data_IF_330507947530
#
_entry.id   IF_330507947530
#
_cell.length_a   1.000
_cell.length_b   1.000
_cell.length_c   1.000
_cell.angle_alpha   90.00
_cell.angle_beta   90.00
_cell.angle_gamma   90.00
#
_symmetry.space_group_name_H-M   'P 1'
#
loop_
_entity.id
_entity.type
_entity.pdbx_description
1 polymer ?
#
# COMPACT_ATOMS: atom_id res chain seq x y z
N UNK A 1 -0.58 10.26 -10.50
CA UNK A 1 -1.58 9.88 -11.16
C UNK A 1 -3.10 9.92 -10.52
N UNK A 2 -3.78 10.04 -11.33
CA UNK A 2 -5.30 10.70 -10.35
C UNK A 2 -6.59 9.87 -11.62
N UNK A 3 -7.46 9.55 -10.99
CA UNK A 3 -8.45 9.27 -12.20
C UNK A 3 -9.31 10.77 -12.40
N UNK A 4 -9.03 11.71 -11.91
CA UNK A 4 -9.48 13.01 -12.84
C UNK A 4 -8.30 13.63 -13.25
N UNK A 5 -8.50 14.47 -14.61
CA UNK A 5 -7.63 15.30 -15.44
C UNK A 5 -7.83 16.72 -14.48
N UNK A 6 -6.54 16.62 -13.51
CA UNK A 6 -6.25 18.21 -12.60
C UNK A 6 -5.45 18.19 -13.00
N UNK A 7 -4.66 20.13 -12.83
CA UNK A 7 -3.45 20.40 -12.69
C UNK A 7 -2.46 19.62 -12.45
N UNK A 8 -0.85 19.71 -12.47
CA UNK A 8 -0.04 18.56 -12.31
C UNK A 8 -0.28 17.26 -12.14
N UNK A 9 -1.61 16.47 -12.52
CA UNK A 9 -1.41 15.11 -13.00
C UNK A 9 -1.08 14.92 -14.36
N UNK A 10 0.00 14.04 -14.48
CA UNK A 10 0.22 13.65 -15.56
C UNK A 10 0.19 11.73 -16.04
N UNK A 11 -0.34 11.30 -15.03
CA UNK A 11 -0.85 10.13 -15.77
C UNK A 11 -2.86 10.30 -15.25
N UNK A 12 -3.79 10.10 -16.00
CA UNK A 12 -5.23 10.06 -15.53
C UNK A 12 -5.64 8.48 -15.71
N UNK A 13 -5.54 7.74 -14.76
CA UNK A 13 -5.97 6.43 -14.75
C UNK A 13 -6.76 6.11 -13.34
N UNK A 14 -7.63 4.97 -13.28
CA UNK A 14 -8.20 4.63 -12.39
C UNK A 14 -7.41 3.89 -11.26
N UNK A 15 -6.77 3.84 -10.36
CA UNK A 15 -5.69 3.02 -9.48
C UNK A 15 -5.99 2.01 -9.21
N UNK A 16 -7.40 1.45 -9.41
CA UNK A 16 -8.47 0.04 -9.40
C UNK A 16 -8.38 -0.39 -10.44
N UNK A 17 -7.71 0.09 -11.44
CA UNK A 17 -7.94 -0.75 -12.76
C UNK A 17 -6.41 -1.16 -13.23
N UNK A 18 -6.34 -2.45 -13.14
CA UNK A 18 -4.57 -3.03 -13.75
C UNK A 18 -4.69 -3.80 -14.40
N UNK A 19 -3.65 -3.68 -15.62
CA UNK A 19 -2.27 -2.93 -15.58
C UNK A 19 -2.45 -1.55 -15.64
N UNK A 20 -1.91 -1.26 -14.50
CA UNK A 20 -1.43 0.91 -14.47
C UNK A 20 -0.51 0.86 -15.98
N UNK A 21 -0.24 1.76 -16.23
CA UNK A 21 -0.53 2.32 -17.80
C UNK A 21 1.17 2.66 -17.42
N UNK A 22 2.04 1.96 -16.59
CA UNK A 22 3.71 1.52 -15.86
C UNK A 22 4.11 0.38 -16.56
N UNK A 23 5.01 0.29 -16.96
CA UNK A 23 5.92 -0.56 -17.00
C UNK A 23 6.37 -1.62 -15.53
N UNK A 24 6.90 -2.33 -15.49
CA UNK A 24 7.56 -2.83 -14.47
C UNK A 24 8.70 -2.46 -14.24
N UNK A 25 8.74 -2.53 -12.61
CA UNK A 25 10.16 -2.01 -12.00
C UNK A 25 10.81 -0.31 -12.67
N UNK A 26 9.53 0.42 -12.78
CA UNK A 26 10.01 1.82 -13.33
C UNK A 26 10.00 3.14 -11.96
N UNK A 27 9.29 2.78 -11.12
CA UNK A 27 9.17 3.98 -10.06
C UNK A 27 10.47 3.67 -8.67
N UNK A 28 10.99 4.32 -8.45
CA UNK A 28 11.60 4.67 -7.42
C UNK A 28 11.18 4.90 -6.08
N UNK A 29 9.90 5.88 -5.67
CA UNK A 29 9.29 6.08 -5.02
C UNK A 29 8.02 6.46 -5.13
N UNK A 30 6.93 6.09 -4.74
CA UNK A 30 5.77 6.15 -4.81
C UNK A 30 5.15 6.33 -3.10
N UNK A 31 3.93 7.59 -3.07
CA UNK A 31 3.93 8.38 -1.84
C UNK A 31 2.11 8.24 -2.75
N UNK A 32 1.15 7.64 -1.31
CA UNK A 32 -0.22 7.68 -1.42
C UNK A 32 -0.42 7.93 -0.32
N UNK A 33 -1.47 9.49 -0.34
CA UNK A 33 -1.39 9.77 0.80
C UNK A 33 -3.37 9.68 0.75
N UNK A 34 -3.86 9.41 1.92
CA UNK A 34 -5.01 9.12 2.04
C UNK A 34 -5.61 8.30 0.88
N UNK A 35 -4.79 7.48 0.62
CA UNK A 35 -5.64 6.75 -0.75
C UNK A 35 -6.06 5.23 -0.23
N UNK A 36 -5.24 4.43 0.85
CA UNK A 36 -5.39 3.51 0.98
C UNK A 36 -6.84 2.92 1.08
N UNK A 37 -6.94 3.68 2.61
CA UNK A 37 -8.33 3.71 3.06
C UNK A 37 -9.44 3.59 2.09
N UNK A 38 -9.32 4.46 1.11
CA UNK A 38 -10.46 4.12 0.20
C UNK A 38 -10.62 2.64 -0.65
N UNK A 39 -9.80 1.99 -0.86
CA UNK A 39 -9.62 0.87 -1.94
C UNK A 39 -10.60 -0.38 -1.56
N UNK A 40 -10.73 -0.30 -2.76
CA UNK A 40 -12.23 -1.48 -2.69
C UNK A 40 -11.41 -2.99 -2.21
N UNK A 41 -12.30 -3.31 -0.86
CA UNK A 41 -11.39 -4.41 -0.15
C UNK A 41 -12.59 -5.93 -0.89
N UNK A 42 -12.96 -5.90 -1.61
CA UNK A 42 -13.62 -7.07 -1.98
C UNK A 42 -12.24 -8.20 -2.86
N UNK A 43 -12.61 -9.23 -3.17
CA UNK A 43 -11.50 -10.17 -3.94
C UNK A 43 -10.26 -10.17 -3.68
N UNK A 44 -9.53 -9.26 -1.73
CA UNK A 44 -7.75 -8.96 -1.71
C UNK A 44 -8.10 -7.88 -2.92
N UNK A 45 -8.79 -7.05 -3.11
CA UNK A 45 -8.59 -5.55 -4.09
C UNK A 45 -7.63 -4.86 -3.23
N UNK A 46 -7.62 -4.47 -1.56
CA UNK A 46 -6.55 -4.40 -1.36
C UNK A 46 -5.13 -4.65 -1.31
N UNK A 47 -4.92 -6.11 -1.39
CA UNK A 47 -3.78 -7.07 -1.84
C UNK A 47 -3.67 -6.81 -3.38
N UNK A 48 -4.40 -6.93 -4.26
CA UNK A 48 -4.17 -6.76 -5.50
C UNK A 48 -3.74 -5.12 -5.95
N UNK A 49 -3.88 -4.51 -5.26
CA UNK A 49 -3.35 -2.57 -5.51
C UNK A 49 -1.90 -2.39 -4.62
N UNK A 50 -1.72 -3.37 -3.75
CA UNK A 50 -0.30 -3.36 -3.22
C UNK A 50 0.71 -3.98 -4.27
N UNK A 51 -0.32 -5.42 -4.77
CA UNK A 51 0.85 -5.80 -5.66
C UNK A 51 1.42 -5.22 -6.99
N UNK A 52 0.16 -4.18 -7.48
CA UNK A 52 0.29 -3.54 -8.65
C UNK A 52 1.32 -2.26 -8.36
N UNK A 53 1.65 -1.73 -7.30
CA UNK A 53 1.88 -1.22 -6.96
C UNK A 53 3.50 -1.44 -6.61
N UNK A 54 3.92 -2.84 -6.18
CA UNK A 54 5.17 -3.57 -6.21
C UNK A 54 5.82 -4.18 -7.65
N UNK A 55 4.77 -4.24 -8.51
CA UNK A 55 4.73 -4.35 -10.39
C UNK A 55 5.50 -3.43 -10.57
N UNK A 56 5.48 -2.09 -10.35
CA UNK A 56 5.78 -1.18 -10.88
C UNK A 56 7.01 -0.18 -10.21
N UNK A 57 6.98 -0.31 -9.38
CA UNK A 57 8.24 0.06 -8.18
C UNK A 57 9.77 -0.86 -8.68
N UNK A 58 11.03 -0.57 -8.56
CA UNK A 58 11.96 -0.33 -8.72
C UNK A 58 12.54 -1.23 -7.37
N UNK A 59 13.15 -2.45 -7.80
CA UNK A 59 13.93 -3.25 -6.40
C UNK A 59 14.74 -1.88 -5.54
N UNK A 60 14.57 -2.35 -4.50
CA UNK A 60 14.63 -1.41 -3.42
C UNK A 60 14.06 0.01 -3.25
N UNK A 61 13.10 0.24 -3.93
CA UNK A 61 12.24 1.09 -4.26
C UNK A 61 10.87 1.22 -3.13
N UNK A 62 11.06 2.67 -2.56
CA UNK A 62 10.29 3.43 -1.41
C UNK A 62 8.68 3.38 -1.77
N UNK A 63 7.75 3.10 -0.71
CA UNK A 63 6.58 3.30 -0.88
C UNK A 63 6.37 3.66 0.53
N UNK A 64 5.66 5.08 0.50
CA UNK A 64 5.34 5.96 1.60
C UNK A 64 3.65 6.23 1.45
N UNK A 65 3.03 5.85 2.78
CA UNK A 65 2.01 5.73 3.02
C UNK A 65 1.27 6.69 3.97
N UNK A 66 0.42 7.59 3.69
CA UNK A 66 -0.44 8.04 4.99
C UNK A 66 -1.62 8.21 5.12
N UNK A 67 -2.09 7.28 5.89
CA UNK A 67 -3.79 6.71 5.87
C UNK A 67 -4.11 7.21 7.77
N UNK A 68 -5.18 7.28 7.48
CA UNK A 68 -5.83 7.64 9.61
C UNK A 68 -5.87 5.94 10.15
N UNK A 69 -5.42 6.21 11.15
CA UNK A 69 -5.19 4.51 12.29
C UNK A 69 -6.47 4.40 12.02
N UNK A 70 -6.81 2.72 11.44
CA UNK A 70 -8.06 2.10 11.68
C UNK A 70 -8.77 2.34 13.12
N UNK A 71 -8.40 2.47 14.31
CA UNK A 71 -9.39 2.83 15.66
C UNK A 71 -9.48 3.83 15.83
N UNK A 72 -9.31 5.18 14.91
CA UNK A 72 -9.65 6.36 15.10
C UNK A 72 -10.69 6.89 14.82
N UNK A 73 -11.12 7.94 15.27
CA UNK A 73 -12.77 8.78 14.96
C UNK A 73 -12.49 9.30 13.08
N UNK A 74 -10.80 9.48 12.91
CA UNK A 74 -10.81 10.08 11.80
C UNK A 74 -10.91 8.90 10.32
N UNK A 75 -10.57 7.07 10.82
CA UNK A 75 -11.17 6.70 10.02
C UNK A 75 -12.79 6.30 10.05
N UNK A 76 -13.24 6.20 11.32
CA UNK A 76 -14.52 5.73 11.36
C UNK A 76 -15.83 6.73 10.68
N UNK A 77 -15.23 8.17 11.13
CA UNK A 77 -15.99 9.35 10.58
C UNK A 77 -16.65 9.46 8.84
N UNK A 78 -15.68 8.45 8.03
CA UNK A 78 -15.61 9.05 6.73
C UNK A 78 -16.39 7.31 6.37
N UNK A 79 -18.09 7.76 5.67
CA UNK A 79 -18.30 6.33 5.14
C UNK A 79 -17.43 5.67 4.02
N UNK A 80 -16.51 6.50 3.66
CA UNK A 80 -15.88 5.84 2.23
C UNK A 80 -14.66 5.36 2.55
N UNK A 81 -14.48 5.01 3.54
CA UNK A 81 -13.38 4.72 4.40
C UNK A 81 -13.63 3.18 4.36
N UNK A 82 -13.05 2.05 4.29
CA UNK A 82 -13.37 0.67 4.15
C UNK A 82 -12.63 -0.16 4.56
N UNK A 83 -10.65 0.50 4.61
CA UNK A 83 -9.95 -0.58 4.87
C UNK A 83 -9.27 0.08 6.37
N UNK A 84 -9.64 -0.43 7.29
CA UNK A 84 -9.36 0.03 8.63
C UNK A 84 -7.59 -0.47 8.81
N UNK A 85 -6.95 -0.10 8.80
CA UNK A 85 -5.22 -0.51 8.90
C UNK A 85 -4.96 0.11 10.68
N UNK A 86 -3.71 -0.49 10.48
CA UNK A 86 -3.04 -0.47 12.16
C UNK A 86 -1.27 -1.16 11.83
N UNK A 87 -1.11 -1.01 12.77
CA UNK A 87 0.42 -1.24 12.77
C UNK A 87 0.81 -2.43 12.37
N UNK A 88 -0.21 -3.29 12.56
CA UNK A 88 0.36 -5.09 12.27
C UNK A 88 -0.33 -5.49 10.73
N UNK A 89 -1.04 -4.70 10.17
CA UNK A 89 -1.69 -4.64 9.09
C UNK A 89 -0.17 -5.13 7.84
N UNK A 90 0.67 -4.31 8.31
CA UNK A 90 1.95 -4.05 7.11
C UNK A 90 2.37 -5.67 7.55
N UNK A 91 2.40 -6.48 8.67
CA UNK A 91 3.04 -7.70 8.45
C UNK A 91 2.87 -8.77 7.51
N UNK A 92 1.93 -8.45 7.14
CA UNK A 92 0.79 -9.71 6.26
C UNK A 92 2.00 -9.37 4.91
N UNK A 93 2.92 -8.27 4.82
CA UNK A 93 3.35 -8.17 3.68
C UNK A 93 4.65 -8.28 3.60
N UNK A 94 5.25 -8.34 4.64
CA UNK A 94 6.80 -8.66 4.99
C UNK A 94 7.20 -10.15 5.14
N UNK A 95 7.58 -10.78 4.31
CA UNK A 95 8.29 -12.31 4.52
C UNK A 95 9.05 -12.67 5.84
N UNK A 96 9.59 -11.55 6.48
CA UNK A 96 10.71 -11.96 7.26
C UNK A 96 10.03 -11.37 8.59
N UNK A 97 9.23 -10.91 8.82
CA UNK A 97 8.52 -10.40 9.97
C UNK A 97 8.34 -11.14 10.94
N UNK A 98 8.66 -11.08 11.98
CA UNK A 98 8.54 -12.62 13.38
C UNK A 98 7.04 -12.95 13.65
N UNK A 99 6.20 -12.30 13.09
CA UNK A 99 4.70 -12.68 13.01
C UNK A 99 4.63 -13.88 12.33
N UNK A 100 4.85 -13.88 11.10
CA UNK A 100 5.07 -14.84 10.27
C UNK A 100 3.53 -14.47 9.86
N UNK A 101 2.65 -13.51 9.62
CA UNK A 101 1.55 -13.36 9.21
C UNK A 101 1.71 -13.30 7.47
N UNK A 102 2.60 -13.07 6.78
CA UNK A 102 2.77 -13.11 5.61
C UNK A 102 2.40 -14.24 4.71
N UNK A 103 2.31 -15.47 5.21
CA UNK A 103 1.94 -17.21 5.08
C UNK A 103 0.54 -16.78 5.00
N UNK A 104 -0.37 -16.35 5.17
CA UNK A 104 -1.68 -16.47 5.38
C UNK A 104 -2.12 -16.10 3.75
N UNK A 105 -1.37 -14.69 2.98
CA UNK A 105 -2.07 -14.60 1.75
C UNK A 105 -0.64 -14.26 0.83
N UNK A 106 0.63 -14.18 1.34
CA UNK A 106 1.73 -14.62 0.20
C UNK A 106 1.45 -13.63 -0.49
N UNK A 107 1.33 -12.44 -0.38
CA UNK A 107 1.19 -11.08 -1.25
C UNK A 107 2.65 -11.14 -2.44
N UNK A 108 2.89 -9.82 -2.85
CA UNK A 108 3.96 -9.24 -3.15
C UNK A 108 5.15 -8.62 -2.05
N UNK A 109 6.31 -9.10 -1.35
CA UNK A 109 7.03 -9.13 -0.79
C UNK A 109 7.58 -7.81 -0.25
N UNK A 110 7.65 -7.12 0.80
CA UNK A 110 7.27 -5.61 0.87
C UNK A 110 8.54 -5.84 2.43
N UNK A 111 9.69 -4.87 2.48
CA UNK A 111 10.46 -4.70 4.01
C UNK A 111 9.68 -3.46 4.60
N UNK A 112 9.36 -3.74 5.56
CA UNK A 112 8.64 -2.88 6.52
C UNK A 112 10.19 -2.07 7.19
N UNK A 113 9.84 -0.59 6.61
CA UNK A 113 11.21 0.61 6.85
C UNK A 113 10.93 1.09 7.94
N UNK A 114 9.41 1.86 8.14
CA UNK A 114 9.19 2.38 9.48
C UNK A 114 7.70 2.40 9.51
N UNK A 115 7.07 2.31 10.78
CA UNK A 115 5.49 2.22 10.91
C UNK A 115 5.12 3.09 12.06
N UNK A 116 5.07 4.05 11.94
CA UNK A 116 4.14 4.97 13.44
C UNK A 116 3.00 5.57 13.11
N UNK A 117 2.32 6.58 14.08
CA UNK A 117 1.48 7.65 13.75
C UNK A 117 0.84 8.68 14.93
N UNK A 118 0.77 9.38 14.37
CA UNK A 118 1.29 11.08 14.67
C UNK A 118 0.38 11.09 15.67
N UNK A 119 0.10 12.31 16.58
CA UNK A 119 -0.80 12.49 17.76
C UNK A 119 -2.15 13.27 17.39
N UNK A 120 -2.36 13.11 15.70
CA UNK A 120 -3.66 13.52 14.96
C UNK A 120 -4.35 12.14 14.96
N UNK A 121 -3.54 10.73 14.65
CA UNK A 121 -4.20 9.92 14.31
C UNK A 121 -3.94 9.27 13.15
N UNK A 122 -2.87 10.37 12.25
CA UNK A 122 -2.72 9.16 10.44
C UNK A 122 -1.48 8.78 11.02
N UNK A 123 -1.54 7.46 10.40
CA UNK A 123 -0.61 6.55 10.65
C UNK A 123 0.76 6.65 8.90
N UNK A 124 1.79 6.77 9.41
CA UNK A 124 3.02 6.98 8.69
C UNK A 124 3.41 5.62 8.08
N UNK A 125 3.67 5.24 7.14
CA UNK A 125 4.50 3.74 6.85
C UNK A 125 4.95 4.03 5.31
N UNK A 126 6.25 3.65 5.50
CA UNK A 126 7.58 3.16 4.87
C UNK A 126 7.93 1.71 4.75
N UNK A 127 7.79 1.27 3.14
CA UNK A 127 7.68 0.25 2.71
C UNK A 127 8.75 0.31 1.64
N UNK A 128 9.59 -0.76 1.90
CA UNK A 128 10.69 -0.79 0.44
C UNK A 128 10.32 -2.08 -0.06
N UNK A 129 10.14 -2.25 -1.56
CA UNK A 129 10.32 -3.20 -2.11
C UNK A 129 11.46 -4.53 -2.02
N UNK A 130 10.97 -5.40 -1.75
CA UNK A 130 11.55 -6.48 -1.68
C UNK A 130 11.56 -7.48 -3.08
N UNK A 131 12.54 -8.33 -3.38
CA UNK A 131 12.79 -8.86 -4.55
C UNK A 131 12.05 -10.00 -4.06
N UNK A 132 11.68 -10.62 -4.77
CA UNK A 132 11.04 -12.13 -4.94
C UNK A 132 11.99 -12.98 -4.69
N UNK A 133 11.81 -14.18 -3.56
CA UNK A 133 13.00 -15.35 -3.18
C UNK A 133 12.34 -16.40 -2.90
N UNK A 134 12.26 -17.60 -3.57
CA UNK A 134 11.78 -19.00 -3.61
C UNK A 134 11.44 -19.48 -2.04
N UNK A 135 12.07 -18.74 -0.92
CA UNK A 135 12.01 -19.30 0.64
C UNK A 135 10.59 -18.28 1.46
N UNK A 136 10.11 -17.40 -0.10
CA UNK A 136 8.84 -16.84 0.33
C UNK A 136 8.03 -17.71 0.18
N UNK A 137 7.66 -19.01 -0.34
CA UNK A 137 7.04 -19.44 -1.35
C UNK A 137 5.98 -20.62 -0.01
#
# INVERSE_FOLDING_TARGET
MDVQKLPGVDIVHDIEKYPWPLPDNCVQLAIASHVAEHIEPSRFGFINWMNEIWRVMEPDGRLMLSLPYGNNSLFVQDPTHVNPCNENTWNYFDPLHPSNFYRFYRPKPWKIVSCFWDAQGFMEVVLEKRRMHKSYA
#
